data_IF_096397922398
#
_entry.id   IF_096397922398
#
_cell.length_a   1.000
_cell.length_b   1.000
_cell.length_c   1.000
_cell.angle_alpha   90.00
_cell.angle_beta   90.00
_cell.angle_gamma   90.00
#
_symmetry.space_group_name_H-M   'P 1'
#
loop_
_entity.id
_entity.type
_entity.pdbx_description
1 polymer ?
#
# COMPACT_ATOMS: atom_id res chain seq x y z
N UNK A 1 21.50 4.50 5.62
CA UNK A 1 20.26 4.52 5.31
C UNK A 1 19.40 4.14 6.14
N UNK A 2 18.18 5.12 6.94
CA UNK A 2 16.99 4.62 7.25
C UNK A 2 16.01 3.57 6.40
N UNK A 3 15.75 2.91 7.58
CA UNK A 3 14.97 1.69 6.93
C UNK A 3 13.21 2.37 6.88
N UNK A 4 12.77 2.69 5.60
CA UNK A 4 11.05 3.07 5.93
C UNK A 4 11.09 2.42 4.35
N UNK A 5 9.83 1.83 4.62
CA UNK A 5 9.44 0.54 3.81
C UNK A 5 7.83 1.08 3.62
N UNK A 6 7.44 1.28 2.08
CA UNK A 6 5.44 1.88 1.75
C UNK A 6 5.80 0.80 1.51
N UNK A 7 4.36 0.03 1.71
CA UNK A 7 3.71 -1.34 1.35
C UNK A 7 2.25 -1.10 0.58
N UNK A 8 1.72 -1.16 -0.30
CA UNK A 8 0.99 -0.44 -1.23
C UNK A 8 -0.21 -1.86 -0.66
N UNK A 9 -1.52 -1.61 -0.58
CA UNK A 9 -2.75 -2.52 -0.31
C UNK A 9 -2.36 -3.65 0.79
N UNK A 10 -1.56 -2.74 1.53
CA UNK A 10 -1.46 -3.42 2.97
C UNK A 10 -2.49 -3.68 4.07
N UNK A 11 -3.53 -3.70 4.42
CA UNK A 11 -4.51 -3.12 5.25
C UNK A 11 -4.68 -4.70 5.29
N UNK A 12 -4.45 -5.81 4.41
CA UNK A 12 -4.93 -7.19 4.81
C UNK A 12 -4.28 -7.79 3.69
N UNK A 13 -4.28 -9.54 3.60
CA UNK A 13 -3.22 -10.83 2.94
C UNK A 13 -2.19 -10.46 2.91
N UNK A 14 -1.35 -10.67 1.75
CA UNK A 14 0.15 -10.66 1.86
C UNK A 14 0.76 -9.55 2.59
N UNK A 15 0.14 -8.62 1.89
CA UNK A 15 0.44 -6.76 1.96
C UNK A 15 0.28 -6.57 3.83
N UNK A 16 -0.60 -7.14 4.29
CA UNK A 16 -0.56 -7.26 5.71
C UNK A 16 0.45 -7.42 6.62
N UNK A 17 0.43 -9.05 6.39
CA UNK A 17 1.73 -9.60 6.82
C UNK A 17 2.62 -9.10 6.53
N UNK A 18 3.20 -9.27 5.24
CA UNK A 18 4.51 -8.29 4.64
C UNK A 18 4.73 -7.25 5.56
N UNK A 19 4.06 -6.46 5.67
CA UNK A 19 4.29 -4.90 6.53
C UNK A 19 4.37 -5.28 7.89
N UNK A 20 3.69 -5.76 8.42
CA UNK A 20 3.95 -6.69 9.44
C UNK A 20 5.27 -6.75 9.97
N UNK A 21 5.73 -8.15 9.28
CA UNK A 21 6.88 -8.75 9.78
C UNK A 21 8.21 -7.22 9.04
N UNK A 22 7.88 -6.59 8.42
CA UNK A 22 8.77 -5.60 8.23
C UNK A 22 9.03 -4.34 9.08
N UNK A 23 7.97 -4.29 10.19
CA UNK A 23 8.08 -3.23 11.14
C UNK A 23 8.80 -3.88 12.28
N UNK A 24 8.50 -5.49 12.32
CA UNK A 24 8.88 -6.36 13.31
C UNK A 24 10.38 -6.34 13.21
N UNK A 25 10.99 -6.18 12.34
CA UNK A 25 12.25 -6.28 11.94
C UNK A 25 13.07 -4.84 11.85
N UNK A 26 12.32 -4.45 12.21
CA UNK A 26 13.10 -2.37 12.12
C UNK A 26 12.94 -1.74 11.78
N UNK A 27 11.73 -1.92 10.29
CA UNK A 27 11.40 -1.07 9.47
C UNK A 27 10.19 0.36 10.21
N UNK A 28 10.56 1.55 9.44
CA UNK A 28 9.23 2.32 9.92
C UNK A 28 8.29 1.81 8.71
N UNK A 29 7.03 1.48 8.89
CA UNK A 29 6.22 1.14 7.93
C UNK A 29 4.72 1.68 7.65
N UNK A 30 4.78 2.53 6.18
CA UNK A 30 3.46 3.23 6.00
C UNK A 30 2.20 2.08 5.20
N UNK A 31 1.25 2.02 6.08
CA UNK A 31 0.69 0.72 6.27
C UNK A 31 -0.55 1.62 4.94
N UNK A 32 -0.60 1.11 3.55
CA UNK A 32 -1.43 1.88 2.58
C UNK A 32 -2.61 0.95 2.36
N UNK A 33 -3.83 1.70 2.55
CA UNK A 33 -5.71 1.10 2.42
C UNK A 33 -6.20 2.06 0.82
N UNK A 34 -7.29 1.44 0.33
CA UNK A 34 -7.88 2.32 -0.56
C UNK A 34 -9.36 2.62 0.03
N UNK A 35 -9.22 1.18 1.07
CA UNK A 35 -11.38 1.34 1.05
C UNK A 35 -11.04 0.42 2.40
N UNK A 36 -10.82 -0.83 3.02
CA UNK A 36 -10.25 -1.01 4.64
C UNK A 36 -9.86 -0.38 5.10
N UNK A 37 -10.16 1.09 5.78
CA UNK A 37 -9.98 1.66 6.63
C UNK A 37 -9.44 0.86 8.16
N UNK A 38 -10.77 0.03 8.56
CA UNK A 38 -10.76 -0.81 9.52
C UNK A 38 -9.86 -1.87 9.98
N UNK A 39 -9.38 -2.50 8.99
CA UNK A 39 -8.36 -3.30 8.79
C UNK A 39 -7.20 -2.59 8.87
N UNK A 40 -6.97 -1.60 7.81
CA UNK A 40 -5.25 -0.75 8.62
C UNK A 40 -5.31 -0.16 10.10
N UNK A 41 -6.35 0.46 10.45
CA UNK A 41 -6.13 0.68 11.68
C UNK A 41 -5.99 -0.17 12.77
N UNK A 42 -6.74 -1.54 12.88
CA UNK A 42 -6.68 -2.93 13.31
C UNK A 42 -5.04 -3.21 13.46
N UNK A 43 -4.35 -3.13 12.10
CA UNK A 43 -3.30 -3.03 12.16
C UNK A 43 -1.73 -2.12 12.60
N UNK A 44 -2.41 -1.49 12.71
CA UNK A 44 -1.61 0.32 12.79
C UNK A 44 -1.64 -0.10 14.13
N UNK A 45 -2.53 -0.46 15.33
CA UNK A 45 -3.15 -0.28 16.51
C UNK A 45 -1.67 -1.62 16.85
N UNK A 46 -2.09 -2.68 15.93
CA UNK A 46 -1.46 -3.86 17.00
C UNK A 46 0.12 -3.41 16.42
N UNK A 47 0.30 -3.05 15.76
CA UNK A 47 1.83 -2.46 15.70
C UNK A 47 2.45 -1.67 16.66
N UNK A 48 1.90 -0.40 16.66
CA UNK A 48 1.67 0.47 17.71
C UNK A 48 2.10 -0.37 19.02
N UNK A 49 1.11 -0.88 19.21
CA UNK A 49 1.01 -1.21 21.01
C UNK A 49 2.57 -2.43 21.22
N UNK A 50 3.56 -3.16 19.99
CA UNK A 50 4.63 -3.66 19.88
C UNK A 50 5.51 -2.99 20.21
N UNK A 51 5.55 -1.72 20.21
CA UNK A 51 6.50 -1.01 19.98
C UNK A 51 7.41 -0.12 18.57
N UNK A 52 6.61 -0.70 17.93
CA UNK A 52 6.86 -0.35 16.05
C UNK A 52 6.32 1.27 15.41
N UNK A 53 7.89 1.16 14.28
CA UNK A 53 7.22 2.85 13.92
C UNK A 53 6.08 2.60 12.96
N UNK A 54 4.67 2.70 12.77
CA UNK A 54 4.17 2.74 11.51
C UNK A 54 3.45 3.98 11.39
N UNK A 55 2.73 4.20 10.18
CA UNK A 55 1.81 4.88 10.15
C UNK A 55 0.11 4.89 8.98
N UNK A 56 -0.24 4.96 8.44
CA UNK A 56 -1.21 4.40 8.02
C UNK A 56 -1.97 5.60 6.70
N UNK A 57 -2.03 5.37 5.38
CA UNK A 57 -2.16 6.44 4.48
C UNK A 57 -3.39 5.76 3.20
N UNK A 58 -4.72 5.97 3.50
CA UNK A 58 -5.41 6.06 1.95
C UNK A 58 -4.93 6.54 1.06
N UNK A 59 -5.07 5.79 -0.11
CA UNK A 59 -4.83 6.41 -1.39
C UNK A 59 -4.81 5.24 -2.29
N UNK A 60 -5.52 5.43 -3.34
CA UNK A 60 -5.70 4.58 -4.77
C UNK A 60 -4.56 4.83 -5.52
N UNK A 61 -3.90 3.76 -6.04
CA UNK A 61 -2.70 3.47 -6.75
C UNK A 61 -2.55 3.98 -8.05
N UNK A 62 -4.40 3.93 -8.34
CA UNK A 62 -4.27 4.33 -9.67
C UNK A 62 -4.50 5.69 -10.09
N UNK A 63 -4.66 6.49 -8.79
CA UNK A 63 -4.72 8.04 -9.21
C UNK A 63 -3.39 8.74 -8.71
N UNK A 64 -2.78 8.90 -9.24
CA UNK A 64 -1.14 9.45 -9.33
C UNK A 64 -1.31 10.56 -8.43
N UNK A 65 -2.16 11.41 -8.19
CA UNK A 65 -2.25 12.54 -7.11
C UNK A 65 -2.08 12.01 -5.90
N UNK A 66 -2.63 11.03 -5.47
CA UNK A 66 -3.14 10.53 -4.52
C UNK A 66 -1.52 9.59 -4.04
N UNK A 67 -1.00 9.30 -4.86
CA UNK A 67 0.40 8.22 -4.79
C UNK A 67 1.36 8.93 -4.17
N UNK A 68 1.52 10.48 -4.89
CA UNK A 68 2.54 11.49 -4.76
C UNK A 68 1.58 12.18 -3.03
N UNK A 69 0.95 12.37 -3.20
CA UNK A 69 0.45 12.97 -1.52
C UNK A 69 0.93 11.81 -1.01
N UNK A 70 0.70 10.97 -0.80
CA UNK A 70 1.06 9.60 0.24
C UNK A 70 2.61 9.51 0.61
N UNK A 71 3.47 9.75 -0.61
CA UNK A 71 4.56 8.96 -0.51
C UNK A 71 5.16 10.68 0.54
N UNK A 72 4.83 12.10 -0.17
CA UNK A 72 5.09 13.11 0.97
C UNK A 72 4.65 12.90 2.47
N UNK A 73 3.82 12.58 2.60
CA UNK A 73 2.98 12.29 4.24
C UNK A 73 4.05 11.21 4.55
N UNK A 74 4.61 10.56 3.74
CA UNK A 74 5.76 9.29 4.15
C UNK A 74 6.73 10.03 4.61
N UNK A 75 7.49 10.86 3.77
CA UNK A 75 8.44 11.70 3.83
C UNK A 75 8.68 12.74 5.08
N UNK A 76 7.09 13.17 5.29
CA UNK A 76 7.10 14.41 6.15
C UNK A 76 7.55 13.48 7.69
N UNK A 77 7.25 12.21 7.86
CA UNK A 77 7.16 11.34 8.93
C UNK A 77 7.91 10.88 9.09
N UNK A 78 8.57 10.36 8.36
CA UNK A 78 9.65 9.03 8.69
C UNK A 78 11.23 9.95 7.89
N UNK A 79 10.66 10.21 6.83
CA UNK A 79 12.01 10.77 5.48
C UNK A 79 11.75 9.81 4.21
N UNK A 80 12.64 9.25 3.43
CA UNK A 80 12.88 9.36 1.81
C UNK A 80 12.60 7.42 2.14
N UNK A 81 11.47 7.29 1.50
CA UNK A 81 10.84 5.35 1.49
C UNK A 81 12.12 5.00 0.81
N UNK A 82 12.89 4.20 1.04
CA UNK A 82 14.13 2.85 0.87
C UNK A 82 13.69 2.04 0.58
N UNK A 83 12.88 1.16 0.94
CA UNK A 83 11.74 -0.10 0.25
C UNK A 83 10.70 0.27 -0.21
N UNK A 84 10.09 0.17 -1.52
CA UNK A 84 8.79 -0.16 -1.63
C UNK A 84 8.51 -1.45 -1.96
N UNK A 85 7.13 -1.89 -1.66
CA UNK A 85 6.59 -3.47 -1.55
C UNK A 85 5.64 -2.73 -2.75
N UNK A 86 5.34 -2.94 -3.61
CA UNK A 86 4.26 -2.93 -4.66
C UNK A 86 3.12 -4.48 -4.62
N UNK A 87 2.26 -4.53 -3.70
CA UNK A 87 1.21 -5.35 -3.39
C UNK A 87 -0.02 -4.90 -3.39
N UNK A 88 -0.55 -3.66 -4.00
CA UNK A 88 -2.07 -3.16 -4.34
C UNK A 88 -2.22 -4.01 -5.74
N UNK A 89 -2.94 -4.51 -5.57
CA UNK A 89 -3.97 -4.75 -6.53
C UNK A 89 -5.20 -4.83 -6.83
N UNK A 90 -6.32 -5.64 -7.75
CA UNK A 90 -7.77 -6.38 -7.74
C UNK A 90 -7.31 -7.33 -8.55
N UNK A 91 -8.18 -8.65 -7.98
CA UNK A 91 -8.14 -9.84 -8.28
C UNK A 91 -10.00 -10.32 -8.40
N UNK A 92 -10.32 -10.80 -9.60
CA UNK A 92 -11.42 -11.42 -9.16
C UNK A 92 -11.68 -12.46 -10.16
N UNK A 93 -12.74 -13.32 -10.47
CA UNK A 93 -12.93 -14.78 -11.37
C UNK A 93 -14.26 -14.61 -11.99
N UNK A 94 -13.84 -13.96 -13.49
CA UNK A 94 -15.12 -14.01 -14.48
C UNK A 94 -14.16 -14.99 -15.87
N UNK A 95 -15.22 -15.20 -16.51
CA UNK A 95 -15.04 -15.89 -18.14
C UNK A 95 -14.59 -14.75 -18.85
N UNK A 96 -13.48 -14.64 -19.76
CA UNK A 96 -13.18 -13.72 -20.74
C UNK A 96 -14.11 -13.18 -21.65
N UNK A 97 -15.50 -13.94 -21.97
CA UNK A 97 -16.42 -13.32 -22.88
C UNK A 97 -17.08 -12.40 -21.45
N UNK A 98 -16.81 -13.10 -20.54
CA UNK A 98 -17.53 -11.56 -19.43
C UNK A 98 -17.14 -10.70 -18.74
N UNK A 99 -15.91 -10.52 -19.50
CA UNK A 99 -15.30 -9.41 -18.99
C UNK A 99 -15.62 -7.98 -19.47
N UNK A 100 -16.46 -6.57 -18.68
CA UNK A 100 -16.16 -5.94 -19.29
C UNK A 100 -15.03 -4.88 -19.74
N UNK A 101 -15.01 -3.69 -20.36
CA UNK A 101 -14.04 -2.67 -20.94
C UNK A 101 -13.52 -1.87 -18.97
N UNK A 102 -14.75 -1.53 -18.48
CA UNK A 102 -14.91 -1.46 -17.21
C UNK A 102 -14.04 -2.33 -16.33
N UNK A 103 -14.05 -3.28 -16.27
CA UNK A 103 -13.55 -4.34 -15.30
C UNK A 103 -12.04 -4.64 -15.70
N UNK A 104 -11.52 -4.49 -17.09
CA UNK A 104 -10.44 -4.16 -18.13
C UNK A 104 -9.57 -3.42 -17.29
N UNK A 105 -10.28 -2.08 -17.44
CA UNK A 105 -9.27 -1.24 -17.20
C UNK A 105 -9.39 -0.90 -15.28
N UNK A 106 -9.70 -1.35 -14.82
CA UNK A 106 -10.26 -1.72 -13.30
C UNK A 106 -8.99 -2.35 -12.97
N UNK A 107 -8.37 -3.39 -13.51
CA UNK A 107 -7.56 -4.44 -13.68
C UNK A 107 -6.05 -3.39 -13.81
N UNK A 108 -5.92 -2.89 -15.09
CA UNK A 108 -4.78 -2.49 -15.78
C UNK A 108 -4.36 -1.29 -14.58
N UNK A 109 -5.88 -0.44 -14.22
CA UNK A 109 -5.67 1.14 -13.79
C UNK A 109 -4.66 0.55 -11.80
N UNK A 110 -5.08 -0.50 -11.30
CA UNK A 110 -4.87 -0.94 -10.18
C UNK A 110 -3.29 -1.36 -10.20
N UNK A 111 -3.08 -2.55 -11.09
CA UNK A 111 -2.23 -3.41 -11.34
C UNK A 111 -0.76 -2.71 -12.05
N UNK A 112 -1.21 -2.41 -12.88
CA UNK A 112 -0.14 -1.92 -13.42
C UNK A 112 0.07 -0.53 -13.73
N UNK A 113 -1.05 0.54 -13.54
CA UNK A 113 -0.76 2.11 -13.87
C UNK A 113 -0.24 2.07 -12.62
N UNK A 114 -0.96 1.85 -11.65
CA UNK A 114 -0.57 2.03 -9.71
C UNK A 114 0.37 1.48 -9.23
N UNK A 115 1.46 0.24 -9.64
CA UNK A 115 2.66 0.14 -9.40
C UNK A 115 3.59 1.02 -10.39
N UNK A 116 3.37 1.81 -11.75
CA UNK A 116 3.98 2.68 -12.66
C UNK A 116 4.13 3.79 -11.25
N UNK A 117 2.90 4.03 -10.75
CA UNK A 117 2.79 5.59 -10.50
C UNK A 117 3.51 5.30 -8.86
N UNK A 118 3.62 4.15 -8.13
CA UNK A 118 4.20 4.36 -6.89
C UNK A 118 6.09 4.39 -7.04
N UNK A 119 6.16 3.71 -8.21
CA UNK A 119 7.85 3.51 -8.72
C UNK A 119 8.41 4.44 -8.88
N UNK A 120 7.53 5.66 -9.57
CA UNK A 120 8.27 6.69 -10.27
C UNK A 120 7.99 7.95 -9.28
N UNK A 121 6.80 8.00 -7.87
CA UNK A 121 6.67 8.63 -6.74
C UNK A 121 7.83 8.32 -5.87
#
# INVERSE_FOLDING_TARGET
MEKIALVTGSSRGIGRAVAAELARQGWAVCINYRVREDCARSLLAALTAEGCRAMMVRADVSQRDQVEAMVRRVEDTFGPVSLLVNNAGVAGQALFQDISEELWRRYFSVNVDGAFHTIQA
#
